data_IF_110771513486
#
_entry.id   IF_110771513486
#
_cell.length_a   1.000
_cell.length_b   1.000
_cell.length_c   1.000
_cell.angle_alpha   90.00
_cell.angle_beta   90.00
_cell.angle_gamma   90.00
#
_symmetry.space_group_name_H-M   'P 1'
#
loop_
_entity.id
_entity.type
_entity.pdbx_description
1 polymer ?
#
# COMPACT_ATOMS: atom_id res chain seq x y z
N UNK A 1 -7.09 -36.40 -16.33
CA UNK A 1 -6.74 -34.85 -15.43
C UNK A 1 -8.23 -33.96 -15.63
N UNK A 2 -9.21 -34.36 -16.03
CA UNK A 2 -9.99 -32.99 -16.11
C UNK A 2 -10.88 -32.99 -14.78
N UNK A 3 -10.33 -33.14 -13.64
CA UNK A 3 -11.14 -32.88 -12.72
C UNK A 3 -10.37 -32.13 -11.82
N UNK A 4 -9.41 -32.00 -11.95
CA UNK A 4 -8.26 -30.72 -10.80
C UNK A 4 -8.97 -29.40 -10.50
N UNK A 5 -8.90 -29.01 -9.58
CA UNK A 5 -9.20 -27.49 -9.15
C UNK A 5 -8.08 -26.82 -9.88
N UNK A 6 -7.82 -25.38 -10.04
CA UNK A 6 -7.11 -24.19 -10.14
C UNK A 6 -5.78 -25.06 -9.83
N UNK A 7 -5.76 -24.99 -8.36
CA UNK A 7 -4.67 -24.90 -7.37
C UNK A 7 -4.35 -26.18 -7.39
N UNK A 8 -5.26 -27.50 -7.27
CA UNK A 8 -4.61 -28.95 -7.55
C UNK A 8 -3.63 -28.97 -8.92
N UNK A 9 -4.59 -28.44 -9.80
CA UNK A 9 -3.61 -28.29 -11.37
C UNK A 9 -2.02 -28.14 -11.05
N UNK A 10 -2.17 -26.65 -10.72
CA UNK A 10 -0.79 -25.81 -10.11
C UNK A 10 -0.24 -26.51 -9.41
N UNK A 11 0.02 -27.32 -8.47
CA UNK A 11 0.58 -28.10 -7.23
C UNK A 11 1.05 -29.10 -8.50
N UNK A 12 0.46 -29.80 -8.87
CA UNK A 12 1.04 -30.77 -10.10
C UNK A 12 1.80 -30.64 -10.54
N UNK A 13 1.37 -29.46 -11.42
CA UNK A 13 2.29 -28.66 -12.54
C UNK A 13 4.12 -28.52 -11.91
N UNK A 14 3.80 -28.04 -10.34
CA UNK A 14 5.16 -27.73 -9.22
C UNK A 14 6.09 -28.83 -9.15
N UNK A 15 5.17 -29.74 -8.56
CA UNK A 15 5.50 -31.25 -8.18
C UNK A 15 6.22 -31.81 -9.55
N UNK A 16 5.77 -31.37 -10.96
CA UNK A 16 6.44 -32.46 -12.11
C UNK A 16 7.73 -31.42 -12.37
N UNK A 17 7.66 -30.15 -12.35
CA UNK A 17 8.72 -29.44 -12.38
C UNK A 17 9.92 -29.62 -11.86
N UNK A 18 9.61 -29.85 -10.08
CA UNK A 18 10.57 -30.51 -9.19
C UNK A 18 11.08 -31.55 -8.82
N UNK A 19 10.31 -32.44 -9.68
CA UNK A 19 10.50 -33.98 -9.91
C UNK A 19 12.27 -34.09 -10.20
N UNK A 20 12.32 -33.93 -11.08
CA UNK A 20 13.78 -34.15 -11.72
C UNK A 20 15.18 -33.63 -11.11
N UNK A 21 14.18 -32.95 -10.00
CA UNK A 21 15.66 -32.49 -9.03
C UNK A 21 16.72 -30.91 -9.70
N UNK A 22 16.02 -29.92 -10.29
CA UNK A 22 16.60 -29.16 -11.15
C UNK A 22 17.31 -28.07 -9.81
N UNK A 23 18.81 -27.67 -10.79
CA UNK A 23 19.70 -26.54 -10.16
C UNK A 23 19.09 -25.48 -10.16
N UNK A 24 17.87 -25.10 -11.28
CA UNK A 24 17.25 -23.47 -11.49
C UNK A 24 15.80 -24.14 -11.82
N UNK A 25 15.03 -23.40 -11.11
CA UNK A 25 13.50 -23.37 -11.45
C UNK A 25 13.38 -22.20 -12.50
N UNK A 26 12.45 -22.29 -13.16
CA UNK A 26 11.95 -20.85 -13.88
C UNK A 26 10.31 -20.59 -13.75
N UNK A 27 9.77 -20.03 -12.94
CA UNK A 27 8.42 -19.97 -13.14
C UNK A 27 8.20 -18.60 -13.59
N UNK A 28 7.07 -18.26 -14.46
CA UNK A 28 6.69 -17.23 -15.14
C UNK A 28 5.26 -17.51 -15.14
N UNK A 29 4.68 -16.16 -14.44
CA UNK A 29 3.55 -16.02 -13.68
C UNK A 29 2.44 -17.36 -13.19
N UNK A 30 3.42 -17.97 -12.41
CA UNK A 30 2.47 -19.85 -12.13
C UNK A 30 1.47 -19.36 -11.01
N UNK A 31 1.11 -17.98 -10.48
CA UNK A 31 -0.64 -18.32 -10.05
C UNK A 31 -1.15 -16.96 -10.63
N UNK A 32 -1.29 -16.66 -11.77
CA UNK A 32 -2.05 -15.45 -12.19
C UNK A 32 -3.08 -15.71 -12.48
N UNK A 33 -3.79 -17.42 -12.66
CA UNK A 33 -4.54 -17.55 -12.99
C UNK A 33 -5.96 -18.21 -12.30
N UNK A 34 -5.00 -17.71 -10.85
CA UNK A 34 -6.05 -17.86 -9.89
C UNK A 34 -6.48 -17.54 -8.48
N UNK A 35 -7.40 -17.35 -7.90
CA UNK A 35 -8.45 -16.13 -7.26
C UNK A 35 -7.44 -15.71 -6.31
N UNK A 36 -8.20 -14.92 -5.65
CA UNK A 36 -6.85 -13.92 -4.81
C UNK A 36 -6.45 -15.16 -3.50
N UNK A 37 -7.31 -15.64 -2.71
CA UNK A 37 -7.27 -16.35 -1.25
C UNK A 37 -6.62 -17.61 -1.87
N UNK A 38 -6.23 -18.45 -2.79
CA UNK A 38 -6.24 -18.99 -3.44
C UNK A 38 -4.41 -19.06 -3.39
N UNK A 39 -4.42 -17.74 -4.46
CA UNK A 39 -2.75 -17.58 -4.83
C UNK A 39 -2.06 -16.89 -3.49
N UNK A 40 -3.05 -16.31 -2.53
CA UNK A 40 -1.92 -16.16 -1.12
C UNK A 40 -1.38 -17.26 -0.48
N UNK A 41 -2.23 -18.09 -0.69
CA UNK A 41 -1.88 -19.88 0.42
C UNK A 41 -0.79 -20.28 -0.54
N UNK A 42 -0.88 -19.98 -2.10
CA UNK A 42 -0.29 -21.33 -2.43
C UNK A 42 1.36 -20.78 -2.99
N UNK A 43 0.80 -18.93 -2.95
CA UNK A 43 2.50 -18.20 -2.49
C UNK A 43 3.67 -18.52 -1.43
N UNK A 44 2.71 -18.98 -0.57
CA UNK A 44 3.17 -19.38 1.04
C UNK A 44 3.60 -21.28 0.28
N UNK A 45 2.90 -22.25 0.42
CA UNK A 45 3.25 -23.13 -0.46
C UNK A 45 4.46 -23.40 -0.92
N UNK A 46 4.90 -22.64 -2.21
CA UNK A 46 5.72 -22.57 -3.32
C UNK A 46 6.88 -21.84 -2.55
N UNK A 47 6.81 -21.06 -1.66
CA UNK A 47 8.07 -20.90 -0.85
C UNK A 47 8.80 -21.69 -0.05
N UNK A 48 7.88 -22.59 0.49
CA UNK A 48 8.15 -23.54 1.55
C UNK A 48 8.72 -24.81 1.20
N UNK A 49 8.30 -25.41 -0.46
CA UNK A 49 8.94 -26.05 -1.26
C UNK A 49 9.66 -25.79 -1.65
N UNK A 50 10.07 -24.64 -2.31
CA UNK A 50 11.40 -24.08 -2.68
C UNK A 50 12.30 -24.48 -1.74
N UNK A 51 12.25 -23.57 -0.51
CA UNK A 51 13.20 -23.87 0.46
C UNK A 51 13.52 -25.40 0.79
N UNK A 52 12.78 -25.95 1.50
CA UNK A 52 12.87 -27.24 1.83
C UNK A 52 13.72 -28.22 0.33
N UNK A 53 13.30 -28.03 -0.45
CA UNK A 53 13.70 -28.74 -2.11
C UNK A 53 15.47 -27.85 -1.82
N UNK A 54 15.77 -26.73 -1.55
CA UNK A 54 17.24 -26.32 -2.06
C UNK A 54 17.25 -25.85 -3.40
N UNK A 55 15.91 -26.01 -4.21
CA UNK A 55 15.95 -25.66 -5.45
C UNK A 55 16.37 -23.63 -5.41
N UNK A 56 17.19 -23.25 -6.76
CA UNK A 56 17.15 -21.80 -6.69
C UNK A 56 15.95 -21.43 -8.05
N UNK A 57 15.29 -20.63 -7.40
CA UNK A 57 14.46 -20.23 -8.70
C UNK A 57 14.26 -19.13 -9.07
N UNK A 58 13.75 -18.89 -10.22
CA UNK A 58 13.49 -17.12 -11.24
C UNK A 58 12.18 -17.67 -11.01
N UNK A 59 11.38 -16.48 -10.18
CA UNK A 59 10.05 -16.51 -10.11
C UNK A 59 9.58 -14.73 -10.86
N UNK A 60 9.29 -15.03 -12.06
CA UNK A 60 8.11 -13.43 -12.96
C UNK A 60 6.75 -13.91 -11.91
N UNK A 61 6.69 -12.56 -11.90
CA UNK A 61 4.71 -11.52 -11.69
C UNK A 61 5.05 -10.73 -11.52
N UNK A 62 3.95 -9.90 -11.70
CA UNK A 62 3.49 -8.73 -11.62
C UNK A 62 2.50 -8.21 -10.45
N UNK A 63 2.67 -9.94 -9.81
CA UNK A 63 1.97 -9.27 -8.24
C UNK A 63 2.88 -9.21 -7.25
N UNK A 64 2.97 -7.84 -6.74
CA UNK A 64 3.68 -7.82 -5.71
C UNK A 64 3.45 -8.83 -4.11
N UNK A 65 2.51 -8.49 -3.95
CA UNK A 65 2.25 -9.72 -2.91
C UNK A 65 2.88 -10.93 -3.00
N UNK A 66 2.78 -11.60 -4.24
CA UNK A 66 3.56 -12.63 -4.60
C UNK A 66 5.05 -12.70 -4.49
N UNK A 67 5.33 -11.61 -4.95
CA UNK A 67 6.98 -11.03 -5.08
C UNK A 67 7.49 -10.97 -3.72
N UNK A 68 7.03 -10.28 -3.29
CA UNK A 68 7.31 -10.39 -1.30
C UNK A 68 6.95 -11.34 -0.43
N UNK A 69 6.18 -12.08 -0.64
CA UNK A 69 5.97 -13.52 -0.36
C UNK A 69 7.11 -14.58 -0.44
N UNK A 70 7.37 -14.98 -1.67
CA UNK A 70 7.83 -15.85 -2.12
C UNK A 70 9.71 -15.96 -2.77
N UNK A 71 10.05 -14.89 -2.48
CA UNK A 71 11.16 -14.70 -2.82
C UNK A 71 12.25 -13.86 -1.85
N UNK A 72 13.49 -14.44 -2.09
CA UNK A 72 14.32 -14.52 -1.35
C UNK A 72 15.25 -12.34 -1.37
N UNK A 73 15.19 -12.40 -2.58
CA UNK A 73 15.42 -11.16 -3.01
C UNK A 73 14.36 -10.85 -4.35
N UNK A 74 13.74 -9.76 -4.39
CA UNK A 74 13.20 -9.20 -5.43
C UNK A 74 13.83 -8.23 -6.53
N UNK A 75 13.46 -8.19 -7.85
CA UNK A 75 14.29 -7.27 -8.72
C UNK A 75 12.80 -6.97 -9.09
N UNK A 76 13.27 -5.27 -9.37
CA UNK A 76 11.80 -4.13 -9.54
C UNK A 76 12.17 -4.16 -11.10
N UNK A 77 11.62 -5.06 -11.93
CA UNK A 77 12.34 -3.88 -13.76
C UNK A 77 10.69 -3.11 -14.27
N UNK A 78 11.30 -2.50 -14.96
CA UNK A 78 10.56 -1.73 -16.04
C UNK A 78 11.04 -1.52 -17.13
N UNK A 79 10.11 -1.36 -18.36
CA UNK A 79 10.83 -1.84 -19.65
C UNK A 79 12.34 -1.76 -20.04
N UNK A 80 11.90 -3.26 -19.67
CA UNK A 80 13.34 -4.25 -19.52
C UNK A 80 14.95 -3.78 -18.72
N UNK A 81 14.71 -2.54 -18.08
CA UNK A 81 15.66 -2.32 -17.07
C UNK A 81 15.50 -2.83 -15.53
N UNK A 82 16.63 -3.06 -15.40
CA UNK A 82 16.57 -3.25 -13.74
C UNK A 82 16.55 -2.03 -12.64
N UNK A 83 15.22 -1.40 -12.37
CA UNK A 83 15.56 -0.70 -11.55
C UNK A 83 16.21 -0.59 -9.84
N UNK A 84 16.02 -1.80 -9.03
CA UNK A 84 16.32 -2.46 -8.32
C UNK A 84 16.23 -3.86 -7.61
N UNK A 85 17.09 -4.15 -7.10
CA UNK A 85 17.24 -5.60 -6.53
C UNK A 85 17.74 -5.89 -5.40
N UNK A 86 17.02 -5.98 -4.33
CA UNK A 86 17.35 -6.47 -2.89
C UNK A 86 16.18 -7.47 -2.01
N UNK A 87 16.62 -7.24 -0.73
CA UNK A 87 15.57 -8.19 -0.08
C UNK A 87 14.23 -7.15 0.06
N UNK A 88 13.00 -8.54 0.13
CA UNK A 88 11.71 -7.49 0.44
C UNK A 88 11.87 -6.56 1.34
N UNK A 89 12.45 -6.73 2.54
CA UNK A 89 12.50 -5.70 3.95
C UNK A 89 13.09 -4.81 3.77
N UNK A 90 14.59 -4.77 2.94
CA UNK A 90 15.07 -3.55 2.50
C UNK A 90 14.86 -2.91 1.09
N UNK A 91 13.81 -3.22 0.42
CA UNK A 91 12.48 -2.64 -0.72
C UNK A 91 11.82 -2.17 0.18
N UNK A 92 11.12 -2.53 1.11
CA UNK A 92 9.80 -1.83 1.81
C UNK A 92 10.52 -0.78 2.74
N UNK A 93 11.67 -0.95 3.40
CA UNK A 93 12.41 0.48 4.19
C UNK A 93 12.90 1.35 3.44
N UNK A 94 13.49 1.22 2.23
CA UNK A 94 14.13 2.34 1.56
C UNK A 94 13.66 1.74 -0.56
N UNK A 95 12.68 2.32 -1.25
CA UNK A 95 12.47 1.83 -2.15
C UNK A 95 13.46 2.62 -3.22
N UNK A 96 14.25 4.00 -2.77
CA UNK A 96 15.26 4.31 -3.71
C UNK A 96 14.76 4.96 -5.05
N UNK A 97 13.42 5.23 -5.02
CA UNK A 97 12.89 5.56 -6.20
C UNK A 97 11.37 5.98 -6.51
N UNK A 98 10.74 7.09 -7.04
CA UNK A 98 9.75 6.91 -6.79
C UNK A 98 9.05 5.73 -7.71
N UNK A 99 9.30 4.80 -8.60
CA UNK A 99 8.90 4.44 -9.44
C UNK A 99 8.67 2.53 -8.69
N UNK A 100 9.83 2.46 -7.94
CA UNK A 100 9.68 1.03 -7.37
C UNK A 100 9.14 1.54 -6.25
N UNK A 101 8.90 2.83 -5.07
CA UNK A 101 7.76 2.68 -4.16
C UNK A 101 6.41 2.99 -4.66
N UNK A 102 5.89 3.19 -5.65
CA UNK A 102 4.67 3.41 -6.66
C UNK A 102 4.43 1.46 -6.95
N UNK A 103 5.33 1.19 -7.63
CA UNK A 103 5.14 -0.22 -7.77
C UNK A 103 4.90 -1.71 -6.34
N UNK A 104 5.50 -1.07 -5.50
CA UNK A 104 5.34 -1.37 -3.98
C UNK A 104 3.83 -0.76 -3.29
N UNK A 105 3.19 -0.05 -3.99
CA UNK A 105 1.89 0.46 -3.40
C UNK A 105 2.06 1.80 -2.63
N UNK A 106 3.42 2.31 -2.42
CA UNK A 106 3.44 3.44 -1.53
C UNK A 106 2.92 4.82 -2.47
N UNK A 107 1.92 5.42 -1.46
CA UNK A 107 2.02 6.73 -2.33
C UNK A 107 3.05 8.09 -2.29
N UNK A 108 2.95 8.64 -3.24
CA UNK A 108 4.50 9.31 -3.62
C UNK A 108 4.03 10.74 -3.55
N UNK A 109 4.87 11.41 -2.72
CA UNK A 109 4.69 13.28 -2.56
C UNK A 109 5.75 13.61 -2.42
N UNK A 110 6.63 14.48 -4.02
CA UNK A 110 7.70 14.75 -3.67
C UNK A 110 8.94 13.73 -3.82
N UNK A 111 9.51 14.00 -2.69
CA UNK A 111 11.00 12.86 -2.38
C UNK A 111 10.50 12.24 -1.15
N UNK A 112 9.35 12.05 -1.12
CA UNK A 112 8.31 11.36 0.32
C UNK A 112 7.67 10.16 -0.37
N UNK A 113 7.82 8.54 0.11
CA UNK A 113 7.34 7.39 -0.45
C UNK A 113 6.25 7.54 1.08
N UNK A 114 5.24 7.40 0.81
CA UNK A 114 4.14 7.02 2.16
C UNK A 114 3.61 5.89 2.33
N UNK A 115 4.42 4.80 2.99
CA UNK A 115 3.85 3.58 3.05
C UNK A 115 2.38 3.11 3.15
N UNK A 116 1.58 1.88 2.38
CA UNK A 116 0.47 2.06 3.11
C UNK A 116 0.13 1.82 4.76
N UNK A 117 -1.03 2.31 4.83
CA UNK A 117 -1.05 3.05 6.40
C UNK A 117 -0.12 3.63 7.43
N UNK A 118 0.38 4.56 6.65
CA UNK A 118 1.56 5.88 7.37
C UNK A 118 0.49 6.78 7.70
N UNK A 119 -0.59 7.22 6.76
CA UNK A 119 -1.47 7.93 7.05
C UNK A 119 -2.54 7.33 7.75
N UNK A 120 -3.40 7.94 8.84
CA UNK A 120 -4.42 7.49 10.07
C UNK A 120 -5.18 8.70 9.88
N UNK A 121 -6.61 8.61 9.77
CA UNK A 121 -7.74 9.44 10.13
C UNK A 121 -7.68 9.38 11.52
N UNK A 122 -7.94 10.58 12.34
CA UNK A 122 -8.29 10.73 13.77
C UNK A 122 -9.57 10.88 13.93
N UNK A 123 -10.09 9.59 14.18
CA UNK A 123 -11.72 9.90 14.96
C UNK A 123 -11.91 11.20 16.03
N UNK A 124 -12.70 11.99 16.26
CA UNK A 124 -13.17 12.15 17.45
C UNK A 124 -13.11 11.31 18.25
N UNK A 125 -13.38 11.43 19.39
CA UNK A 125 -13.79 10.27 20.52
C UNK A 125 -14.72 10.50 20.98
N UNK A 126 -15.66 9.39 20.73
CA UNK A 126 -17.64 9.75 20.55
C UNK A 126 -18.04 10.14 21.92
N UNK A 127 -17.53 11.26 22.25
CA UNK A 127 -18.17 12.15 23.45
C UNK A 127 -18.09 13.57 23.73
N UNK A 128 -18.01 14.20 22.56
CA UNK A 128 -18.58 15.55 22.10
C UNK A 128 -19.72 16.08 21.15
N UNK A 129 -20.74 15.23 20.38
CA UNK A 129 -21.34 15.16 19.54
C UNK A 129 -22.96 15.43 21.02
N UNK A 130 -22.79 16.81 21.02
CA UNK A 130 -23.62 17.55 21.55
C UNK A 130 -25.59 17.10 21.36
N UNK A 131 -26.46 16.88 21.79
CA UNK A 131 -27.58 16.21 21.13
C UNK A 131 -28.30 17.21 19.45
N UNK A 132 -28.78 16.77 18.98
CA UNK A 132 -29.26 17.70 17.81
C UNK A 132 -30.26 18.41 18.10
N UNK A 133 -29.42 19.83 17.84
CA UNK A 133 -30.52 20.83 18.07
C UNK A 133 -31.56 21.14 16.82
N UNK A 134 -32.86 21.44 17.18
CA UNK A 134 -33.60 21.45 16.11
C UNK A 134 -33.02 22.33 15.05
N UNK A 135 -33.29 22.18 13.60
CA UNK A 135 -32.99 23.06 12.19
C UNK A 135 -33.73 24.34 12.24
N UNK A 136 -33.12 25.57 13.03
CA UNK A 136 -34.38 26.71 12.55
C UNK A 136 -33.29 27.40 11.94
N UNK A 137 -33.38 27.81 10.89
CA UNK A 137 -32.83 29.02 9.66
C UNK A 137 -32.26 28.43 8.47
N UNK A 138 -32.14 29.48 7.47
CA UNK A 138 -31.50 28.90 6.24
C UNK A 138 -30.29 28.88 5.98
N UNK A 139 -29.73 27.47 6.07
CA UNK A 139 -28.22 26.91 5.89
C UNK A 139 -27.36 27.89 5.35
N UNK A 140 -26.57 28.64 6.09
CA UNK A 140 -25.01 28.78 5.11
C UNK A 140 -24.33 28.08 5.47
N UNK A 141 -24.10 27.26 3.60
CA UNK A 141 -23.47 25.99 3.79
C UNK A 141 -21.83 26.47 4.02
N UNK A 142 -21.47 27.06 5.35
CA UNK A 142 -20.06 26.78 6.26
C UNK A 142 -19.91 25.28 6.53
N UNK A 143 -18.64 24.69 5.55
CA UNK A 143 -18.07 23.36 5.91
C UNK A 143 -17.36 23.49 7.12
N UNK A 144 -18.00 22.95 8.29
CA UNK A 144 -16.89 23.07 9.71
C UNK A 144 -15.51 23.06 10.00
N UNK A 145 -14.87 23.73 9.85
CA UNK A 145 -13.07 23.38 10.11
C UNK A 145 -13.45 22.10 10.87
N UNK A 146 -12.36 21.24 10.53
CA UNK A 146 -12.06 20.07 11.09
C UNK A 146 -11.44 20.49 12.68
N UNK A 147 -11.91 19.42 13.31
CA UNK A 147 -11.03 19.85 14.86
C UNK A 147 -9.81 20.11 14.95
N UNK A 148 -9.38 21.15 14.87
CA UNK A 148 -7.65 21.04 15.37
C UNK A 148 -7.22 20.72 16.20
N UNK A 149 -7.01 19.11 16.04
CA UNK A 149 -6.17 18.10 17.16
C UNK A 149 -4.60 18.51 16.92
N UNK A 150 -4.02 18.48 17.86
CA UNK A 150 -2.23 18.63 18.03
C UNK A 150 -1.59 17.57 17.15
N UNK A 151 -0.59 18.51 16.44
CA UNK A 151 -0.10 16.93 15.87
C UNK A 151 -0.88 15.98 14.55
N UNK A 152 -2.07 16.77 14.34
CA UNK A 152 -2.69 16.21 12.71
C UNK A 152 -2.69 17.39 11.43
N UNK A 153 -2.88 16.72 10.75
CA UNK A 153 -2.81 17.74 9.75
C UNK A 153 -4.04 17.35 8.46
N UNK A 154 -5.20 18.50 8.29
CA UNK A 154 -6.32 18.70 8.12
C UNK A 154 -6.06 18.28 6.67
N UNK A 155 -6.83 17.23 6.14
CA UNK A 155 -7.51 16.78 5.04
C UNK A 155 -8.91 17.34 4.18
N UNK A 156 -8.82 16.21 3.23
CA UNK A 156 -10.31 17.04 2.72
C UNK A 156 -10.54 15.36 2.16
N UNK A 157 -11.28 14.61 2.49
CA UNK A 157 -11.80 13.18 1.77
C UNK A 157 -12.43 13.31 0.63
N UNK A 158 -11.89 12.55 -0.27
CA UNK A 158 -12.24 12.36 -1.88
C UNK A 158 -13.36 11.21 -1.77
N UNK A 159 -12.69 10.36 -1.60
CA UNK A 159 -13.64 8.95 -1.90
C UNK A 159 -13.03 8.29 -0.26
N UNK A 160 -14.44 7.61 0.37
CA UNK A 160 -14.09 6.23 0.93
C UNK A 160 -14.09 4.66 0.33
N UNK A 161 -13.85 4.08 0.42
CA UNK A 161 -13.91 2.86 0.51
C UNK A 161 -13.37 1.17 1.60
N UNK A 162 -14.22 0.63 1.26
CA UNK A 162 -13.76 -0.92 2.24
C UNK A 162 -12.64 -1.97 1.22
N UNK A 163 -11.98 -1.67 2.27
CA UNK A 163 -10.80 -3.18 1.33
C UNK A 163 -10.18 -3.87 2.50
N UNK A 164 -10.02 -5.39 2.07
CA UNK A 164 -9.94 -6.08 3.34
C UNK A 164 -10.14 -5.73 4.68
N UNK A 165 -11.28 -5.27 4.50
CA UNK A 165 -12.04 -5.47 6.11
C UNK A 165 -11.67 -3.81 6.90
N UNK A 166 -11.05 -3.26 6.34
CA UNK A 166 -10.22 -1.76 6.44
C UNK A 166 -10.74 -0.44 5.96
N UNK A 167 -11.31 0.18 6.60
CA UNK A 167 -12.07 1.67 5.55
C UNK A 167 -10.49 2.46 5.31
N UNK A 168 -10.09 2.57 3.79
CA UNK A 168 -9.43 3.20 3.21
C UNK A 168 -10.27 4.87 2.76
N UNK A 169 -9.40 5.86 3.33
CA UNK A 169 -10.09 7.36 2.59
C UNK A 169 -8.98 7.93 1.38
N UNK A 170 -9.08 8.09 0.48
CA UNK A 170 -8.61 8.58 -0.48
C UNK A 170 -8.98 10.48 -0.02
N UNK A 171 -7.62 10.88 0.48
CA UNK A 171 -7.92 12.05 0.67
C UNK A 171 -6.47 13.13 0.29
N UNK A 172 -7.49 14.75 -0.21
CA UNK A 172 -6.42 15.55 -0.87
C UNK A 172 -5.78 16.62 0.85
N UNK A 173 -4.12 16.69 -0.03
CA UNK A 173 -3.47 17.64 0.97
C UNK A 173 -2.89 18.31 0.10
N UNK A 174 -3.45 19.96 0.45
CA UNK A 174 -2.92 21.03 0.32
C UNK A 174 -1.62 21.11 0.53
N UNK A 175 -0.69 22.06 -0.31
CA UNK A 175 0.69 22.01 -0.45
C UNK A 175 1.17 22.30 0.75
N UNK A 176 0.76 23.61 1.39
CA UNK A 176 0.81 23.72 2.63
C UNK A 176 1.24 22.47 3.74
N UNK A 177 0.60 21.57 4.08
CA UNK A 177 0.13 20.29 4.45
C UNK A 177 1.42 19.54 4.10
N UNK A 178 1.75 19.24 3.21
CA UNK A 178 2.70 18.75 1.99
C UNK A 178 4.45 19.23 3.02
N UNK A 179 4.37 20.27 3.03
CA UNK A 179 5.59 21.01 3.89
C UNK A 179 5.16 20.57 5.39
N UNK A 180 4.42 20.39 5.93
CA UNK A 180 4.78 19.94 7.09
C UNK A 180 4.80 18.66 7.67
N UNK A 181 4.17 18.09 6.69
CA UNK A 181 4.44 16.41 6.34
C UNK A 181 5.80 15.73 6.11
N UNK A 182 6.34 16.97 5.11
CA UNK A 182 8.22 16.88 4.98
C UNK A 182 8.80 17.26 6.43
N UNK A 183 8.53 18.48 7.54
CA UNK A 183 9.16 18.89 8.53
C UNK A 183 8.94 17.46 9.61
N UNK A 184 7.83 17.11 9.89
CA UNK A 184 7.66 16.26 10.76
C UNK A 184 8.36 14.63 10.57
N UNK A 185 9.05 14.34 9.56
CA UNK A 185 9.46 13.45 8.61
C UNK A 185 10.95 13.31 8.92
N UNK A 186 11.47 14.77 9.28
CA UNK A 186 12.79 15.13 9.42
C UNK A 186 13.61 14.92 7.49
N UNK A 187 12.81 14.86 6.42
CA UNK A 187 12.94 14.68 4.98
C UNK A 187 13.33 16.02 4.83
N UNK A 188 14.41 16.60 4.51
CA UNK A 188 14.55 18.45 3.98
C UNK A 188 14.13 18.13 2.58
N UNK A 189 13.52 19.39 2.87
CA UNK A 189 13.00 20.01 1.69
C UNK A 189 13.67 20.76 0.69
N UNK A 190 14.44 20.51 -0.21
CA UNK A 190 15.22 21.08 -0.96
C UNK A 190 14.74 20.45 -2.63
N UNK A 191 13.40 20.14 -2.14
CA UNK A 191 12.07 20.07 -3.42
C UNK A 191 11.35 21.19 -3.79
N UNK A 192 10.99 21.38 -4.79
CA UNK A 192 9.99 22.21 -5.27
C UNK A 192 8.77 21.48 -5.06
N UNK A 193 8.25 21.36 -3.91
CA UNK A 193 6.78 20.65 -3.23
C UNK A 193 5.65 21.35 -4.79
N UNK A 194 5.88 20.38 -5.83
CA UNK A 194 5.20 20.53 -6.83
C UNK A 194 3.53 21.36 -6.16
N UNK A 195 3.59 22.37 -6.40
CA UNK A 195 2.40 23.30 -5.97
C UNK A 195 0.66 22.87 -6.28
N UNK A 196 1.21 21.50 -6.72
CA UNK A 196 -0.37 21.34 -6.96
C UNK A 196 -1.06 20.04 -5.51
N UNK A 197 -2.01 19.98 -5.10
CA UNK A 197 -2.53 19.29 -4.23
C UNK A 197 -2.25 17.62 -4.29
N UNK A 198 -2.10 16.85 -3.44
CA UNK A 198 -1.34 15.60 -3.46
C UNK A 198 -2.89 14.68 -3.12
N UNK A 199 -2.80 13.57 -3.44
CA UNK A 199 -3.88 12.94 -3.29
C UNK A 199 -3.16 11.15 -2.56
N UNK A 200 -3.92 10.85 -1.32
CA UNK A 200 -2.85 10.37 -0.83
C UNK A 200 -4.11 9.22 -0.02
N UNK A 201 -3.47 8.04 0.45
CA UNK A 201 -4.79 7.03 1.26
C UNK A 201 -4.37 7.00 2.51
N UNK A 202 -5.05 7.68 3.27
CA UNK A 202 -5.60 7.31 5.18
C UNK A 202 -6.42 6.50 5.23
N UNK A 203 -5.82 5.37 6.41
CA UNK A 203 -6.66 4.71 7.06
C UNK A 203 -7.62 5.13 7.76
N UNK A 204 -8.81 4.40 7.69
CA UNK A 204 -10.03 4.96 8.77
C UNK A 204 -10.88 3.70 9.24
N UNK A 205 -11.36 4.46 10.83
CA UNK A 205 -12.33 3.54 11.20
C UNK A 205 -14.20 3.42 10.83
N UNK A 206 -14.48 3.94 9.92
CA UNK A 206 -15.37 4.16 9.30
C UNK A 206 -15.26 4.88 8.02
N UNK A 207 -16.65 4.50 7.23
CA UNK A 207 -16.70 5.67 6.36
C UNK A 207 -16.41 7.05 6.26
N UNK A 208 -15.86 7.59 5.44
CA UNK A 208 -16.08 9.12 5.15
C UNK A 208 -16.74 9.56 4.29
N UNK A 209 -17.55 11.22 4.12
CA UNK A 209 -18.02 11.55 3.12
C UNK A 209 -17.29 12.19 1.66
N UNK A 210 -17.45 12.20 1.01
CA UNK A 210 -16.61 13.25 -0.58
C UNK A 210 -16.93 14.41 0.47
N UNK A 211 -15.91 15.27 0.52
CA UNK A 211 -15.98 16.68 0.98
C UNK A 211 -15.68 17.01 2.73
N UNK A 212 -15.44 16.16 3.20
CA UNK A 212 -15.25 15.79 4.60
C UNK A 212 -13.89 16.02 5.30
N UNK A 213 -13.51 17.15 5.91
CA UNK A 213 -12.62 17.40 6.47
C UNK A 213 -12.57 16.98 8.16
N UNK A 214 -10.80 15.97 7.45
CA UNK A 214 -10.57 14.84 8.42
C UNK A 214 -9.26 15.37 9.49
N UNK A 215 -8.68 15.24 10.34
CA UNK A 215 -7.90 15.59 10.93
C UNK A 215 -6.69 14.05 10.60
N UNK A 216 -5.49 13.85 10.26
CA UNK A 216 -4.94 12.92 10.02
C UNK A 216 -3.29 13.20 10.77
N UNK A 217 -3.32 11.81 11.19
CA UNK A 217 -2.09 11.73 11.92
C UNK A 217 -0.80 10.67 11.37
N UNK A 218 0.15 11.32 11.12
CA UNK A 218 1.58 10.60 10.18
C UNK A 218 1.88 9.26 10.88
N UNK A 219 2.57 8.20 10.66
CA UNK A 219 3.51 7.65 11.02
C UNK A 219 4.64 7.06 10.41
N UNK A 220 5.73 8.14 11.60
CA UNK A 220 7.06 8.76 10.63
C UNK A 220 7.73 7.33 10.14
N UNK A 221 7.15 6.00 10.98
CA UNK A 221 8.19 4.79 10.42
C UNK A 221 7.72 4.12 9.56
N UNK A 222 6.52 4.56 8.97
CA UNK A 222 6.27 4.21 7.80
C UNK A 222 6.64 5.26 6.59
N UNK A 223 7.48 5.77 6.29
CA UNK A 223 7.66 6.34 5.47
C UNK A 223 9.15 6.33 4.93
N UNK A 224 9.41 6.82 3.99
CA UNK A 224 11.17 6.62 3.15
C UNK A 224 11.63 7.85 2.46
N UNK A 225 12.22 8.07 2.15
CA UNK A 225 13.03 9.16 1.11
C UNK A 225 13.48 8.64 -0.54
N UNK A 226 12.70 9.05 -1.31
CA UNK A 226 13.41 8.35 -2.24
C UNK A 226 14.90 9.04 -3.11
#
# INVERSE_FOLDING_TARGET
VTTLSGGQAQRVALARALAPAPRLLLLDEPLSALDRALREQLATDVRTILRQGGTTALYVTHDQDEAMTVADRVGVMESGRLLRLDTPQRLWADPGSSKVARFLGFDVVGDLALAPGALRVVEAAAGELGEPGEPDGPAQTEIPAAPETPGTLPATVLASRLRRGQWEAEVELAPEQLVELTKETGVGTDATVDRVPARVTALAQRPHDAGERVPLRLDPARTARL
#
